data_IF_692354823473
#
_entry.id   IF_692354823473
#
_cell.length_a   1.000
_cell.length_b   1.000
_cell.length_c   1.000
_cell.angle_alpha   90.00
_cell.angle_beta   90.00
_cell.angle_gamma   90.00
#
_symmetry.space_group_name_H-M   'P 1'
#
loop_
_entity.id
_entity.type
_entity.pdbx_description
1 polymer ?
#
# COMPACT_ATOMS: atom_id res chain seq x y z
N UNK A 1 -41.99 -36.93 -35.91
CA UNK A 1 -41.30 -37.20 -36.69
C UNK A 1 -41.08 -37.83 -37.88
N UNK A 2 -39.63 -36.73 -38.69
CA UNK A 2 -39.43 -37.22 -39.89
C UNK A 2 -38.21 -36.44 -40.43
N UNK A 3 -36.61 -37.10 -40.45
CA UNK A 3 -35.99 -36.80 -40.67
C UNK A 3 -35.59 -36.80 -42.06
N UNK A 4 -35.41 -35.53 -43.06
CA UNK A 4 -34.82 -35.09 -44.61
C UNK A 4 -33.45 -35.01 -44.14
N UNK A 5 -32.73 -35.79 -44.89
CA UNK A 5 -31.51 -36.18 -45.35
C UNK A 5 -31.00 -34.50 -46.16
N UNK A 6 -29.99 -34.09 -45.90
CA UNK A 6 -29.19 -33.35 -47.23
C UNK A 6 -27.99 -34.07 -47.39
N UNK A 7 -27.65 -34.08 -48.32
CA UNK A 7 -26.57 -34.64 -48.90
C UNK A 7 -25.52 -34.12 -48.55
N UNK A 8 -23.83 -34.42 -47.90
CA UNK A 8 -22.45 -34.39 -48.41
C UNK A 8 -22.13 -33.16 -49.41
N UNK A 9 -21.45 -32.60 -48.93
CA UNK A 9 -20.39 -31.53 -49.78
C UNK A 9 -19.13 -31.94 -49.14
N UNK A 10 -18.36 -32.85 -49.02
CA UNK A 10 -16.83 -33.26 -48.32
C UNK A 10 -16.35 -32.41 -49.66
N UNK A 11 -15.72 -31.40 -48.64
CA UNK A 11 -14.52 -30.65 -48.81
C UNK A 11 -13.29 -31.40 -48.54
N UNK A 12 -12.41 -32.11 -49.80
CA UNK A 12 -11.27 -32.62 -49.30
C UNK A 12 -10.63 -32.02 -48.12
N UNK A 13 -10.34 -32.72 -46.79
CA UNK A 13 -9.24 -32.24 -45.91
C UNK A 13 -8.36 -32.47 -46.23
N UNK A 14 -7.16 -32.34 -46.58
CA UNK A 14 -5.78 -32.85 -46.52
C UNK A 14 -5.59 -33.39 -45.43
N UNK A 15 -5.06 -34.40 -45.07
CA UNK A 15 -4.33 -34.87 -43.80
C UNK A 15 -3.10 -34.58 -43.65
N UNK A 16 -2.87 -34.01 -42.42
CA UNK A 16 -1.65 -34.05 -41.86
C UNK A 16 -0.38 -34.78 -42.48
N UNK A 17 0.13 -34.26 -43.10
CA UNK A 17 1.37 -34.96 -43.46
C UNK A 17 2.13 -35.14 -42.44
N UNK A 18 2.85 -36.30 -42.81
CA UNK A 18 4.24 -36.94 -41.40
C UNK A 18 5.19 -36.29 -42.07
N UNK A 19 5.13 -35.23 -41.41
CA UNK A 19 6.22 -33.87 -41.31
C UNK A 19 6.37 -33.54 -40.22
N UNK A 20 5.86 -33.50 -39.12
CA UNK A 20 5.75 -33.43 -37.43
C UNK A 20 6.09 -33.99 -36.61
N UNK A 21 6.75 -34.97 -36.95
CA UNK A 21 7.30 -36.46 -35.98
C UNK A 21 9.08 -36.48 -35.88
N UNK A 22 9.45 -35.81 -36.58
CA UNK A 22 11.17 -35.20 -36.66
C UNK A 22 11.76 -34.29 -35.98
N UNK A 23 11.22 -33.08 -35.31
CA UNK A 23 11.73 -32.71 -34.38
C UNK A 23 12.18 -32.49 -33.27
N UNK A 24 12.32 -34.05 -32.82
CA UNK A 24 11.95 -33.74 -30.97
C UNK A 24 13.16 -34.85 -31.20
N UNK A 25 14.12 -35.14 -31.97
CA UNK A 25 15.35 -35.90 -31.78
C UNK A 25 16.51 -35.57 -32.23
N UNK A 26 17.39 -34.73 -31.77
CA UNK A 26 18.64 -33.93 -32.12
C UNK A 26 18.95 -32.60 -31.69
N UNK A 27 18.76 -32.75 -30.37
CA UNK A 27 19.69 -31.43 -29.47
C UNK A 27 20.79 -32.53 -28.96
N UNK A 28 21.92 -32.51 -29.31
CA UNK A 28 23.19 -33.10 -28.77
C UNK A 28 23.71 -32.09 -28.26
N UNK A 29 23.53 -32.11 -26.70
CA UNK A 29 24.53 -31.56 -25.90
C UNK A 29 25.77 -31.41 -26.75
N UNK A 30 26.25 -30.21 -27.44
CA UNK A 30 27.25 -29.68 -27.39
C UNK A 30 27.96 -28.58 -26.62
N UNK A 31 28.72 -29.76 -25.38
CA UNK A 31 29.38 -28.81 -23.84
C UNK A 31 29.73 -27.19 -24.83
N UNK A 32 29.67 -26.44 -25.24
CA UNK A 32 30.47 -25.51 -25.73
C UNK A 32 31.06 -24.45 -24.78
N UNK A 33 32.41 -24.49 -24.17
CA UNK A 33 32.70 -24.35 -23.13
C UNK A 33 32.81 -23.07 -23.88
N UNK A 34 31.86 -21.82 -23.38
CA UNK A 34 32.39 -20.89 -23.15
C UNK A 34 33.66 -20.13 -22.11
N UNK A 35 34.32 -20.25 -22.83
CA UNK A 35 35.71 -19.07 -22.25
C UNK A 35 35.57 -17.87 -22.00
N UNK A 36 34.29 -17.66 -21.20
CA UNK A 36 34.70 -16.56 -20.83
C UNK A 36 35.54 -16.03 -20.46
N UNK A 37 36.91 -15.34 -20.77
CA UNK A 37 37.60 -14.53 -20.28
C UNK A 37 37.51 -13.18 -19.74
N UNK A 38 38.11 -12.98 -18.81
CA UNK A 38 38.66 -11.23 -18.39
C UNK A 38 37.75 -11.03 -17.70
N UNK A 39 37.89 -11.41 -16.03
CA UNK A 39 37.54 -9.93 -15.33
C UNK A 39 37.77 -11.08 -13.60
N UNK A 40 38.72 -10.89 -13.52
CA UNK A 40 39.65 -11.53 -12.74
C UNK A 40 39.44 -10.63 -11.29
N UNK A 41 38.59 -10.63 -10.16
CA UNK A 41 38.46 -9.86 -9.23
C UNK A 41 37.79 -10.56 -7.87
N UNK A 42 37.03 -12.19 -8.11
CA UNK A 42 36.70 -12.47 -7.55
C UNK A 42 37.56 -13.83 -7.06
N UNK A 43 37.53 -14.14 -5.54
CA UNK A 43 38.43 -15.32 -4.99
C UNK A 43 37.60 -16.63 -5.33
N UNK A 44 38.78 -17.47 -5.65
CA UNK A 44 38.95 -18.66 -6.22
C UNK A 44 37.65 -19.56 -5.67
N UNK A 45 37.32 -19.79 -3.99
CA UNK A 45 36.91 -20.06 -3.61
C UNK A 45 35.30 -19.67 -3.66
N UNK A 46 34.87 -18.68 -3.77
CA UNK A 46 33.74 -18.27 -3.99
C UNK A 46 32.85 -18.87 -5.22
N UNK A 47 33.14 -19.17 -6.31
CA UNK A 47 32.85 -18.95 -7.46
C UNK A 47 31.98 -20.85 -7.68
N UNK A 48 32.53 -21.84 -7.01
CA UNK A 48 32.33 -22.85 -6.55
C UNK A 48 31.24 -23.13 -5.99
N UNK A 49 30.99 -22.24 -4.77
CA UNK A 49 30.01 -22.32 -3.66
C UNK A 49 28.50 -21.43 -4.30
N UNK A 50 29.09 -20.75 -4.87
CA UNK A 50 27.87 -19.35 -5.60
C UNK A 50 27.14 -20.49 -7.14
N UNK A 51 28.10 -21.34 -7.85
CA UNK A 51 27.42 -22.79 -8.72
C UNK A 51 26.54 -23.48 -8.53
N UNK A 52 27.49 -23.91 -6.87
CA UNK A 52 26.34 -25.00 -6.30
C UNK A 52 25.06 -24.71 -5.68
N UNK A 53 24.99 -23.03 -5.11
CA UNK A 53 23.82 -22.42 -5.05
C UNK A 53 22.43 -22.17 -6.00
N UNK A 54 23.52 -21.94 -7.21
CA UNK A 54 23.01 -21.20 -8.73
C UNK A 54 22.61 -22.99 -9.01
N UNK A 55 22.99 -23.86 -8.76
CA UNK A 55 22.12 -25.17 -8.90
C UNK A 55 21.15 -25.63 -8.74
N UNK A 56 20.76 -25.70 -7.54
CA UNK A 56 19.91 -25.50 -6.54
C UNK A 56 18.65 -24.74 -6.59
N UNK A 57 18.94 -23.24 -6.03
CA UNK A 57 18.21 -22.40 -6.13
C UNK A 57 17.60 -21.43 -7.57
N UNK A 58 18.97 -21.39 -8.57
CA UNK A 58 18.46 -20.76 -10.27
C UNK A 58 18.75 -19.03 -9.73
N UNK A 59 19.27 -19.13 -8.90
CA UNK A 59 19.35 -17.43 -8.21
C UNK A 59 19.86 -16.99 -9.62
N UNK A 60 20.52 -17.23 -10.77
CA UNK A 60 20.93 -16.01 -11.53
C UNK A 60 19.92 -16.31 -12.45
N UNK A 61 19.12 -17.54 -12.40
CA UNK A 61 17.88 -17.30 -13.78
C UNK A 61 16.47 -16.67 -12.96
N UNK A 62 16.27 -16.17 -11.81
CA UNK A 62 15.59 -15.48 -11.51
C UNK A 62 15.80 -14.22 -11.49
N UNK A 63 17.00 -14.01 -11.13
CA UNK A 63 17.74 -12.44 -11.20
C UNK A 63 17.56 -11.94 -12.46
N UNK A 64 17.86 -12.83 -13.73
CA UNK A 64 17.80 -12.62 -15.08
C UNK A 64 16.02 -12.15 -15.78
N UNK A 65 15.48 -13.40 -15.11
CA UNK A 65 13.89 -13.41 -15.14
C UNK A 65 12.95 -12.08 -14.61
N UNK A 66 13.97 -11.58 -13.60
CA UNK A 66 13.24 -10.66 -12.55
C UNK A 66 13.63 -9.05 -13.33
N UNK A 67 15.44 -8.81 -13.76
CA UNK A 67 15.85 -7.54 -13.84
C UNK A 67 15.94 -7.25 -15.23
N UNK A 68 16.52 -8.07 -16.08
CA UNK A 68 16.71 -7.77 -17.63
C UNK A 68 15.59 -8.58 -18.40
N UNK A 69 14.97 -9.75 -18.17
CA UNK A 69 14.11 -10.52 -19.02
C UNK A 69 12.57 -9.58 -18.89
N UNK A 70 12.81 -9.11 -18.10
CA UNK A 70 11.39 -8.28 -17.19
C UNK A 70 10.89 -7.01 -17.96
N UNK A 71 10.10 -7.53 -18.98
CA UNK A 71 10.48 -6.03 -20.09
C UNK A 71 8.88 -5.28 -19.80
N UNK A 72 9.18 -3.74 -19.30
CA UNK A 72 8.14 -2.42 -19.10
C UNK A 72 8.36 -1.32 -20.17
N UNK A 73 6.78 -0.73 -20.08
CA UNK A 73 6.82 0.32 -20.78
C UNK A 73 8.00 1.04 -20.94
N UNK A 74 8.02 2.01 -22.01
CA UNK A 74 9.58 3.16 -22.01
C UNK A 74 8.99 4.41 -21.34
N UNK A 75 7.87 4.60 -20.91
CA UNK A 75 7.02 6.10 -21.05
C UNK A 75 6.44 6.13 -19.60
N UNK A 76 7.36 5.14 -18.45
CA UNK A 76 7.05 5.17 -17.40
C UNK A 76 7.28 6.27 -16.56
N UNK A 77 6.12 7.02 -15.78
CA UNK A 77 7.02 8.00 -15.44
C UNK A 77 6.81 7.99 -13.24
N UNK A 78 6.94 8.87 -12.74
CA UNK A 78 7.08 8.96 -11.67
C UNK A 78 6.34 8.69 -10.57
N UNK A 79 4.85 8.67 -11.11
CA UNK A 79 3.64 8.04 -10.40
C UNK A 79 3.80 6.58 -10.47
N UNK A 80 4.51 5.60 -11.22
CA UNK A 80 4.75 4.36 -11.55
C UNK A 80 5.82 3.81 -9.93
N UNK A 81 6.38 4.70 -9.95
CA UNK A 81 7.41 4.48 -8.57
C UNK A 81 6.89 4.44 -7.59
N UNK A 82 5.88 5.24 -7.20
CA UNK A 82 4.89 5.21 -6.10
C UNK A 82 4.41 3.82 -5.27
N UNK A 83 4.60 2.92 -5.81
CA UNK A 83 4.67 1.38 -5.39
C UNK A 83 5.62 1.03 -4.50
N UNK A 84 6.77 1.46 -5.24
CA UNK A 84 8.52 0.71 -4.53
C UNK A 84 9.16 1.62 -3.37
N UNK A 85 8.29 3.04 -2.89
CA UNK A 85 8.28 4.26 -2.47
C UNK A 85 7.26 3.07 -0.86
N UNK A 86 6.11 3.03 -1.30
CA UNK A 86 5.27 2.08 -0.20
C UNK A 86 5.87 1.23 -0.09
N UNK A 87 6.47 0.04 -0.26
CA UNK A 87 7.11 -0.83 -0.19
C UNK A 87 8.01 -0.53 1.06
N UNK A 88 9.10 0.33 0.91
CA UNK A 88 10.14 0.61 1.21
C UNK A 88 9.76 1.44 2.53
N UNK A 89 9.02 2.75 2.60
CA UNK A 89 7.91 3.30 4.00
C UNK A 89 7.60 1.61 5.01
N UNK A 90 7.10 0.87 4.02
CA UNK A 90 6.17 -0.44 4.81
C UNK A 90 7.78 -0.90 5.64
N UNK A 91 8.81 -1.17 5.05
CA UNK A 91 10.06 -2.17 5.84
C UNK A 91 10.57 -0.83 6.78
N UNK A 92 10.49 0.40 6.46
CA UNK A 92 11.14 0.92 7.33
C UNK A 92 10.13 1.22 8.47
N UNK A 93 8.53 1.37 8.73
CA UNK A 93 8.11 0.55 9.56
C UNK A 93 8.09 -0.44 10.62
N UNK A 94 8.54 -1.16 9.62
CA UNK A 94 8.59 -2.57 10.35
C UNK A 94 9.72 -2.60 11.21
N UNK A 95 11.08 -2.25 10.57
CA UNK A 95 12.44 -2.33 11.21
C UNK A 95 12.43 -1.38 12.64
N UNK A 96 11.79 -0.15 12.03
CA UNK A 96 11.91 0.97 13.34
C UNK A 96 10.65 0.74 14.37
N UNK A 97 9.75 0.12 13.96
CA UNK A 97 8.72 -0.56 14.92
C UNK A 97 9.45 -1.57 15.57
N UNK A 98 10.11 -2.74 15.63
CA UNK A 98 10.55 -3.97 16.25
C UNK A 98 11.74 -3.25 17.21
N UNK A 99 12.31 -2.21 16.90
CA UNK A 99 13.54 -1.71 17.45
C UNK A 99 12.97 -0.51 18.71
N UNK A 100 11.58 -0.12 18.40
CA UNK A 100 11.05 0.50 19.70
C UNK A 100 9.84 -0.79 20.18
N UNK A 101 9.52 -1.76 19.69
CA UNK A 101 9.22 -3.16 20.69
C UNK A 101 10.21 -3.09 22.00
N UNK A 102 11.74 -3.20 21.82
CA UNK A 102 12.32 -3.50 22.82
C UNK A 102 12.19 -3.44 24.11
N UNK A 103 11.69 -1.61 24.19
CA UNK A 103 11.76 -0.83 25.06
C UNK A 103 10.21 -0.37 25.49
N UNK A 104 9.29 -0.59 24.66
CA UNK A 104 8.04 0.16 24.66
C UNK A 104 7.35 -0.86 25.76
N UNK A 105 6.53 -0.24 26.83
CA UNK A 105 6.00 -0.94 27.37
C UNK A 105 4.42 -0.52 27.69
N UNK A 106 3.44 -2.10 26.92
CA UNK A 106 2.02 -1.66 26.89
C UNK A 106 0.93 -1.46 27.93
N UNK A 107 1.44 -0.54 28.72
CA UNK A 107 0.83 -0.25 30.39
C UNK A 107 0.31 1.03 30.57
N UNK A 108 -0.57 1.09 30.55
CA UNK A 108 -1.42 2.92 30.74
C UNK A 108 -0.44 3.26 31.48
N UNK A 109 0.02 3.02 33.07
CA UNK A 109 0.78 3.80 33.99
C UNK A 109 2.63 3.89 33.10
N UNK A 110 2.33 3.42 32.16
CA UNK A 110 3.85 3.47 32.27
C UNK A 110 4.47 3.77 30.52
N UNK A 111 3.39 3.64 29.76
CA UNK A 111 3.44 3.99 27.93
C UNK A 111 4.38 4.97 27.72
N UNK A 112 3.65 6.27 28.13
CA UNK A 112 3.98 7.57 27.80
C UNK A 112 5.32 7.92 28.53
N UNK A 113 5.72 6.93 29.95
CA UNK A 113 7.18 7.54 30.44
C UNK A 113 8.08 6.66 29.55
N UNK A 114 7.55 5.45 29.24
CA UNK A 114 8.67 4.81 28.55
C UNK A 114 9.11 5.32 26.95
N UNK A 115 8.05 5.72 25.89
CA UNK A 115 8.18 6.80 24.66
C UNK A 115 9.43 7.63 25.24
N UNK A 116 8.60 8.53 25.92
CA UNK A 116 9.50 9.72 27.18
C UNK A 116 11.11 9.00 26.73
N UNK A 117 11.51 8.01 27.78
CA UNK A 117 12.71 7.10 27.95
C UNK A 117 13.24 7.07 26.20
N UNK A 118 12.83 6.22 25.38
CA UNK A 118 13.52 5.87 24.39
C UNK A 118 13.99 7.06 23.53
N UNK A 119 12.80 8.57 24.15
CA UNK A 119 13.24 9.24 23.02
C UNK A 119 14.33 10.15 23.51
N UNK A 120 14.63 10.16 25.12
CA UNK A 120 15.46 10.50 25.52
C UNK A 120 16.79 10.23 26.18
N UNK A 121 16.93 8.88 26.42
CA UNK A 121 18.13 8.14 26.94
C UNK A 121 18.62 6.70 26.26
N UNK A 122 17.75 7.14 24.98
CA UNK A 122 18.15 5.54 24.43
C UNK A 122 19.31 6.50 22.90
N UNK A 123 20.56 5.65 22.75
CA UNK A 123 21.19 6.74 22.15
C UNK A 123 20.80 6.11 20.40
N UNK A 124 20.70 7.57 19.88
CA UNK A 124 19.45 7.53 18.39
C UNK A 124 17.88 7.04 18.83
N UNK A 125 17.56 6.67 19.86
CA UNK A 125 15.84 6.36 20.38
C UNK A 125 15.11 7.63 19.51
N UNK A 126 15.44 8.74 19.34
CA UNK A 126 14.72 9.67 19.04
C UNK A 126 14.75 9.61 17.43
N UNK A 127 15.76 9.20 16.85
CA UNK A 127 15.76 9.35 15.68
C UNK A 127 15.10 8.05 14.75
N UNK A 128 15.18 7.08 16.26
CA UNK A 128 14.44 6.02 14.95
C UNK A 128 12.77 6.02 16.06
N UNK A 129 12.20 6.74 17.00
CA UNK A 129 10.84 7.23 16.90
C UNK A 129 10.13 8.06 15.95
N UNK A 130 11.38 9.35 15.76
CA UNK A 130 10.99 10.32 14.86
C UNK A 130 10.81 9.57 13.13
N UNK A 131 11.62 8.60 12.52
CA UNK A 131 11.37 8.10 11.72
C UNK A 131 10.45 7.29 11.77
N UNK A 132 9.81 6.33 12.65
CA UNK A 132 8.69 5.40 12.61
C UNK A 132 7.70 6.67 12.86
N UNK A 133 7.22 7.83 12.85
CA UNK A 133 6.64 8.69 13.37
C UNK A 133 6.01 9.31 11.84
N UNK A 134 7.23 9.81 11.36
CA UNK A 134 7.39 10.83 9.89
C UNK A 134 7.15 9.80 8.58
N UNK A 135 7.67 8.82 8.47
CA UNK A 135 7.73 7.78 7.85
C UNK A 135 6.04 7.33 7.54
N UNK A 136 5.67 7.28 8.63
CA UNK A 136 4.19 6.43 8.75
C UNK A 136 2.72 7.97 8.23
N UNK A 137 3.02 9.14 8.22
CA UNK A 137 2.54 10.16 7.53
C UNK A 137 2.97 10.10 6.05
N UNK A 138 4.74 9.58 5.73
CA UNK A 138 4.64 9.43 4.50
C UNK A 138 3.88 8.51 3.67
N UNK A 139 3.84 7.47 4.78
CA UNK A 139 3.32 6.22 4.04
C UNK A 139 1.84 6.72 3.44
N UNK A 140 1.24 6.96 4.50
CA UNK A 140 -0.39 7.26 4.41
C UNK A 140 -0.07 8.77 2.84
N UNK A 141 0.42 8.99 2.83
CA UNK A 141 0.23 10.65 1.80
C UNK A 141 0.88 9.47 0.35
N UNK A 142 1.80 8.61 0.50
CA UNK A 142 2.31 7.58 -0.83
C UNK A 142 0.94 7.26 -1.08
N UNK A 143 0.18 6.35 -0.19
CA UNK A 143 -0.96 5.49 -0.60
C UNK A 143 -1.43 6.43 -1.10
N UNK A 144 -2.26 7.97 -0.59
CA UNK A 144 -3.30 8.66 -1.68
C UNK A 144 -2.85 9.09 -2.79
N UNK A 145 -1.78 9.06 -2.64
CA UNK A 145 -0.97 9.34 -4.08
C UNK A 145 -1.03 8.64 -4.98
N UNK A 146 -0.64 7.30 -5.23
CA UNK A 146 -0.80 5.73 -5.12
C UNK A 146 -1.91 5.60 -6.03
N UNK A 147 -3.05 5.50 -5.11
CA UNK A 147 -4.39 5.82 -5.09
C UNK A 147 -4.71 6.18 -6.27
N UNK A 148 -4.98 7.76 -6.25
CA UNK A 148 -5.18 8.31 -6.72
C UNK A 148 -4.64 8.73 -8.26
N UNK A 149 -3.28 8.58 -8.72
CA UNK A 149 -2.60 8.21 -9.54
C UNK A 149 -3.22 6.71 -10.47
N UNK A 150 -3.63 6.17 -9.59
CA UNK A 150 -3.81 4.81 -10.52
C UNK A 150 -5.53 5.08 -10.99
N UNK A 151 -6.19 6.21 -9.97
CA UNK A 151 -8.04 6.44 -10.80
C UNK A 151 -7.36 7.41 -12.06
N UNK A 152 -6.47 7.99 -11.88
CA UNK A 152 -5.85 8.70 -13.54
C UNK A 152 -5.94 8.17 -14.35
N UNK A 153 -4.81 7.16 -14.30
CA UNK A 153 -4.75 6.50 -15.71
C UNK A 153 -5.41 4.79 -15.68
N UNK A 154 -6.97 5.01 -15.14
CA UNK A 154 -7.93 4.03 -15.16
C UNK A 154 -7.25 2.81 -14.85
N UNK A 155 -5.95 2.78 -14.02
CA UNK A 155 -4.91 1.35 -14.14
C UNK A 155 -6.23 0.39 -13.51
N UNK A 156 -7.25 0.66 -12.55
CA UNK A 156 -7.87 -0.28 -11.96
C UNK A 156 -8.30 -1.14 -12.95
N UNK A 157 -9.14 -0.73 -14.44
CA UNK A 157 -10.00 -1.62 -15.41
C UNK A 157 -9.30 -2.67 -15.54
N UNK A 158 -9.95 -3.89 -16.03
CA UNK A 158 -9.78 -4.69 -16.94
C UNK A 158 -8.41 -5.12 -17.20
N UNK A 159 -7.39 -5.69 -16.88
CA UNK A 159 -7.64 -7.01 -16.07
C UNK A 159 -6.96 -6.89 -15.07
N UNK A 160 -6.81 -5.52 -14.32
CA UNK A 160 -6.59 -5.19 -13.25
C UNK A 160 -7.23 -5.23 -11.89
N UNK A 161 -8.34 -5.64 -11.88
CA UNK A 161 -9.32 -5.27 -10.93
C UNK A 161 -8.92 -6.27 -9.59
N UNK A 162 -8.63 -7.39 -9.85
CA UNK A 162 -7.66 -8.25 -8.12
C UNK A 162 -6.52 -7.17 -7.83
N UNK A 163 -5.79 -6.18 -8.45
CA UNK A 163 -5.03 -5.38 -7.77
C UNK A 163 -5.53 -4.43 -7.61
N UNK A 164 -6.55 -3.73 -8.30
CA UNK A 164 -7.54 -2.82 -7.65
C UNK A 164 -8.04 -3.09 -6.25
N UNK A 165 -8.67 -4.13 -6.12
CA UNK A 165 -9.24 -5.05 -4.78
C UNK A 165 -8.38 -4.96 -3.63
N UNK A 166 -6.82 -5.86 -3.84
CA UNK A 166 -5.72 -5.59 -3.09
C UNK A 166 -5.05 -4.44 -2.48
N UNK A 167 -5.01 -3.53 -3.60
CA UNK A 167 -4.68 -2.09 -3.25
C UNK A 167 -5.91 -1.03 -2.25
N UNK A 168 -7.22 -1.36 -2.85
CA UNK A 168 -8.23 -1.02 -1.44
C UNK A 168 -8.04 -1.36 0.18
N UNK A 169 -7.75 -3.00 0.19
CA UNK A 169 -7.32 -3.50 1.26
C UNK A 169 -5.82 -3.07 2.13
N UNK A 170 -4.83 -2.81 1.19
CA UNK A 170 -4.10 -1.97 1.67
C UNK A 170 -3.98 -0.73 2.17
N UNK A 171 -4.87 0.06 1.67
CA UNK A 171 -5.43 1.43 2.16
C UNK A 171 -6.30 1.34 3.03
N UNK A 172 -6.79 0.21 3.43
CA UNK A 172 -7.56 0.24 4.60
C UNK A 172 -6.75 -0.48 5.70
N UNK A 173 -5.51 -1.20 5.66
CA UNK A 173 -4.98 -1.94 6.68
C UNK A 173 -3.65 -0.45 7.05
N UNK A 174 -3.52 0.16 5.53
CA UNK A 174 -2.37 1.31 6.45
C UNK A 174 -3.01 2.50 7.35
N UNK A 175 -4.60 2.68 7.16
CA UNK A 175 -5.38 3.53 7.96
C UNK A 175 -5.36 2.91 9.30
N UNK A 176 -5.71 1.72 9.23
CA UNK A 176 -5.78 1.05 10.61
C UNK A 176 -4.53 0.75 11.13
N UNK A 177 -3.68 0.25 10.73
CA UNK A 177 -2.21 0.56 11.17
C UNK A 177 -2.04 2.11 11.84
N UNK A 178 -2.40 2.94 11.13
CA UNK A 178 -2.35 4.34 11.27
C UNK A 178 -2.72 4.47 12.66
N UNK A 179 -4.43 4.33 13.08
CA UNK A 179 -4.88 4.27 14.09
C UNK A 179 -4.58 3.64 15.43
N UNK A 180 -3.82 2.25 14.88
CA UNK A 180 -3.45 1.72 16.00
C UNK A 180 -2.33 2.08 16.93
N UNK A 181 -1.50 2.31 15.95
CA UNK A 181 -0.23 2.52 15.82
C UNK A 181 -0.25 4.25 17.06
N UNK A 182 -0.83 4.45 16.80
CA UNK A 182 -1.05 6.66 17.29
C UNK A 182 -1.29 6.42 18.79
N UNK A 183 -2.68 5.35 19.28
CA UNK A 183 -2.97 4.99 20.53
C UNK A 183 -1.84 4.87 21.56
N UNK A 184 -0.32 4.36 21.33
CA UNK A 184 0.68 3.89 21.88
C UNK A 184 1.53 4.20 22.86
N UNK A 185 1.65 5.84 22.08
CA UNK A 185 2.32 6.43 23.10
C UNK A 185 1.51 7.48 24.67
N UNK A 186 0.33 6.91 24.58
CA UNK A 186 -1.10 7.46 25.64
C UNK A 186 -0.77 8.85 25.99
N UNK A 187 -0.62 9.46 25.31
CA UNK A 187 -0.75 11.21 25.41
C UNK A 187 -2.31 11.39 25.15
N UNK A 188 -2.46 12.98 25.81
CA UNK A 188 -3.67 13.23 26.02
C UNK A 188 -4.40 13.27 24.03
N UNK A 189 -3.60 13.34 23.10
CA UNK A 189 -3.96 13.21 21.95
C UNK A 189 -4.33 11.62 21.55
N UNK A 190 -3.16 11.22 21.77
CA UNK A 190 -3.45 9.31 21.82
C UNK A 190 -4.76 9.13 21.87
N UNK A 191 -5.32 8.75 23.31
CA UNK A 191 -5.80 8.89 24.43
C UNK A 191 -7.30 9.46 23.50
N UNK A 192 -8.30 10.70 23.15
CA UNK A 192 -9.09 11.15 23.06
C UNK A 192 -9.62 10.84 21.65
N UNK A 193 -8.44 10.96 20.62
CA UNK A 193 -8.55 10.46 19.31
C UNK A 193 -9.02 9.61 19.26
N UNK A 194 -8.16 8.34 19.49
CA UNK A 194 -9.05 6.87 19.74
C UNK A 194 -9.87 6.51 20.36
N UNK A 195 -10.72 7.29 21.57
CA UNK A 195 -11.94 8.11 21.67
C UNK A 195 -13.08 8.29 21.44
N UNK A 196 -12.45 9.15 20.21
CA UNK A 196 -13.65 9.87 18.87
C UNK A 196 -13.80 8.22 18.00
N UNK A 197 -12.68 8.10 17.50
CA UNK A 197 -12.34 7.08 16.48
C UNK A 197 -13.36 5.60 17.15
N UNK A 198 -13.33 5.59 18.23
CA UNK A 198 -14.05 4.20 18.61
C UNK A 198 -15.06 4.80 18.59
N UNK A 199 -15.75 6.00 19.23
CA UNK A 199 -17.43 5.92 19.37
C UNK A 199 -18.03 6.16 18.16
N UNK A 200 -17.13 6.61 17.07
CA UNK A 200 -18.09 6.29 15.86
C UNK A 200 -18.64 4.61 15.49
N UNK A 201 -18.46 3.39 16.01
CA UNK A 201 -19.04 2.36 16.42
C UNK A 201 -20.32 2.30 16.74
N UNK A 202 -20.01 2.93 17.64
CA UNK A 202 -21.47 3.04 18.76
C UNK A 202 -22.83 3.86 18.32
N UNK A 203 -22.60 4.26 17.02
CA UNK A 203 -23.40 5.27 16.28
C UNK A 203 -24.93 4.26 15.87
N UNK A 204 -23.46 3.56 15.35
CA UNK A 204 -24.64 1.78 14.47
C UNK A 204 -25.92 1.67 15.43
N UNK A 205 -26.97 1.71 15.10
CA UNK A 205 -28.37 1.14 15.59
C UNK A 205 -28.26 -0.39 16.32
N UNK A 206 -28.82 -0.61 17.17
CA UNK A 206 -28.85 -1.84 17.90
C UNK A 206 -27.15 -2.64 18.53
N UNK A 207 -26.37 -2.31 17.41
CA UNK A 207 -24.87 -2.98 17.99
C UNK A 207 -23.82 -2.35 17.72
N UNK A 208 -24.48 -0.80 18.23
CA UNK A 208 -23.24 -0.22 18.12
C UNK A 208 -22.22 -0.39 19.43
N UNK A 209 -23.40 -0.26 20.84
CA UNK A 209 -22.51 -0.68 22.46
C UNK A 209 -21.77 -1.66 22.27
N UNK A 210 -22.41 -2.75 21.76
CA UNK A 210 -21.73 -3.76 21.40
C UNK A 210 -20.55 -4.06 20.68
N UNK A 211 -20.31 -3.38 19.58
CA UNK A 211 -19.15 -3.12 19.18
C UNK A 211 -17.88 -2.14 19.66
N UNK A 212 -18.36 -1.18 20.34
CA UNK A 212 -17.66 -0.45 20.69
C UNK A 212 -17.01 -1.44 22.39
N UNK A 213 -17.54 -1.89 23.07
CA UNK A 213 -16.90 -2.67 23.90
C UNK A 213 -16.31 -3.77 23.09
N UNK A 214 -16.68 -4.53 21.92
CA UNK A 214 -15.61 -5.75 21.67
C UNK A 214 -14.41 -4.67 21.13
N UNK A 215 -14.89 -3.85 20.49
CA UNK A 215 -13.04 -2.84 19.99
C UNK A 215 -12.06 -2.58 21.03
N UNK A 216 -12.98 -2.24 22.71
CA UNK A 216 -12.23 -1.40 23.48
C UNK A 216 -12.13 -2.05 24.66
N UNK A 217 -12.70 -3.42 25.02
CA UNK A 217 -12.73 -4.47 25.79
C UNK A 217 -13.75 -3.75 27.01
N UNK A 218 -13.71 -2.05 27.66
CA UNK A 218 -14.65 -1.83 28.24
C UNK A 218 -15.35 -0.68 27.23
N UNK A 219 -16.47 0.39 28.10
CA UNK A 219 -16.85 1.23 27.64
C UNK A 219 -16.00 2.27 27.35
N UNK A 220 -15.12 2.89 28.07
CA UNK A 220 -14.11 3.68 27.95
C UNK A 220 -13.05 3.21 27.12
N UNK A 221 -11.93 3.90 26.62
CA UNK A 221 -10.73 3.53 26.45
C UNK A 221 -9.77 3.00 27.61
N UNK A 222 -9.28 1.96 27.81
CA UNK A 222 -8.23 1.41 28.95
C UNK A 222 -7.51 0.61 28.63
N UNK A 223 -6.56 0.00 29.87
CA UNK A 223 -5.27 -0.64 29.89
C UNK A 223 -5.96 -1.80 28.80
N UNK A 224 -7.19 -2.49 28.83
CA UNK A 224 -7.69 -3.17 27.68
C UNK A 224 -7.60 -2.85 26.31
N UNK A 225 -8.39 -1.99 26.31
CA UNK A 225 -7.72 -0.90 24.41
C UNK A 225 -6.78 -0.87 24.28
N UNK A 226 -5.17 -0.51 25.41
CA UNK A 226 -3.99 -0.28 25.01
C UNK A 226 -3.58 -1.65 24.14
N UNK A 227 -3.98 -2.88 25.24
CA UNK A 227 -3.76 -3.97 25.40
C UNK A 227 -3.69 -4.63 23.77
N UNK A 228 -4.99 -4.20 23.60
CA UNK A 228 -5.82 -5.04 22.10
C UNK A 228 -4.98 -4.59 20.84
N UNK A 229 -4.85 -2.98 21.04
CA UNK A 229 -4.43 -2.53 19.69
C UNK A 229 -2.97 -2.53 19.77
N UNK A 230 -1.89 -2.52 20.74
CA UNK A 230 -0.21 -2.85 20.51
C UNK A 230 -0.37 -4.20 19.91
N UNK A 231 -1.28 -5.11 20.42
CA UNK A 231 -1.37 -6.58 20.31
C UNK A 231 -1.91 -6.35 18.74
N UNK A 232 -2.31 -5.80 18.06
CA UNK A 232 -3.03 -5.40 17.03
C UNK A 232 -2.19 -4.70 15.66
N UNK A 233 -1.54 -3.75 15.94
CA UNK A 233 -0.71 -2.78 15.52
C UNK A 233 0.51 -3.47 15.42
N UNK A 234 1.64 -4.37 16.62
CA UNK A 234 2.50 -5.35 16.11
C UNK A 234 2.20 -6.64 15.82
N UNK A 235 1.72 -6.96 15.30
CA UNK A 235 1.35 -8.56 14.91
C UNK A 235 0.22 -8.96 14.08
N UNK A 236 -1.20 -8.16 14.34
CA UNK A 236 -1.29 -8.48 13.33
C UNK A 236 -1.99 -7.77 11.66
N UNK A 237 -1.72 -6.57 11.92
CA UNK A 237 -1.22 -5.81 10.94
C UNK A 237 -0.63 -6.04 10.15
N UNK A 238 1.09 -5.68 10.74
CA UNK A 238 1.99 -5.57 9.76
C UNK A 238 2.32 -6.72 8.85
N UNK A 239 1.65 -7.95 9.41
CA UNK A 239 1.46 -9.16 8.88
C UNK A 239 0.77 -9.65 7.74
N UNK A 240 -0.27 -9.20 8.24
CA UNK A 240 -1.45 -8.74 7.02
C UNK A 240 -1.13 -8.13 5.85
N UNK A 241 -0.92 -6.32 6.06
CA UNK A 241 0.09 -5.85 4.90
C UNK A 241 0.56 -6.30 4.33
N UNK A 242 1.92 -7.20 5.13
CA UNK A 242 3.07 -8.10 3.70
C UNK A 242 2.09 -9.06 3.34
N UNK A 243 1.31 -9.97 3.66
CA UNK A 243 0.49 -10.95 3.39
C UNK A 243 0.03 -10.31 1.59
N UNK A 244 -0.95 -9.18 1.58
CA UNK A 244 -1.23 -8.26 0.94
C UNK A 244 -0.76 -8.01 -0.34
N UNK A 245 0.72 -6.77 0.02
CA UNK A 245 1.65 -6.73 -1.02
C UNK A 245 2.26 -8.42 -1.59
N UNK A 246 2.41 -9.13 -0.95
CA UNK A 246 3.01 -10.70 -1.43
C UNK A 246 1.77 -10.74 -2.97
N UNK A 247 0.54 -10.72 -2.55
CA UNK A 247 -0.62 -10.55 -3.51
C UNK A 247 -0.66 -9.78 -4.34
N UNK A 248 -0.32 -8.14 -4.07
CA UNK A 248 -0.69 -7.45 -5.25
C UNK A 248 0.30 -7.02 -6.08
N UNK A 249 1.83 -7.68 -5.63
CA UNK A 249 2.86 -7.60 -6.08
C UNK A 249 2.56 -8.78 -7.43
N UNK A 250 2.14 -10.18 -6.83
CA UNK A 250 1.94 -11.48 -8.05
C UNK A 250 0.60 -11.04 -8.81
N UNK A 251 -0.60 -10.16 -8.66
CA UNK A 251 -1.35 -9.47 -9.52
C UNK A 251 -0.30 -8.65 -10.50
N UNK A 252 0.42 -7.46 -10.09
CA UNK A 252 1.25 -7.05 -10.73
C UNK A 252 1.94 -7.91 -12.16
N UNK A 253 2.86 -8.97 -11.19
CA UNK A 253 3.89 -9.78 -12.22
C UNK A 253 2.75 -10.10 -13.59
N UNK A 254 1.47 -10.85 -13.16
CA UNK A 254 0.37 -11.84 -13.66
C UNK A 254 0.35 -10.20 -14.65
N UNK A 255 -0.24 -9.09 -14.70
CA UNK A 255 -0.92 -8.39 -15.58
C UNK A 255 -0.27 -7.31 -16.34
N UNK A 256 1.02 -6.91 -15.70
CA UNK A 256 2.11 -6.21 -16.01
C UNK A 256 1.43 -4.55 -15.59
N UNK A 257 2.83 -3.51 -15.46
CA UNK A 257 2.34 -1.88 -15.39
C UNK A 257 1.23 -1.92 -16.55
N UNK A 258 0.63 -0.75 -16.00
CA UNK A 258 -0.36 0.44 -16.95
C UNK A 258 0.16 1.07 -17.82
N UNK A 259 0.13 1.36 -18.97
CA UNK A 259 0.74 2.00 -19.53
C UNK A 259 0.03 3.89 -19.71
N UNK A 260 0.72 4.86 -19.02
CA UNK A 260 0.06 5.89 -19.23
C UNK A 260 -0.80 6.56 -20.21
N UNK A 261 -1.26 7.43 -20.34
CA UNK A 261 -2.51 7.03 -21.38
C UNK A 261 -3.72 6.50 -21.71
N UNK A 262 -3.45 5.56 -21.66
CA UNK A 262 -4.14 4.01 -22.52
C UNK A 262 -3.89 3.74 -23.38
N UNK A 263 -2.99 4.04 -23.71
CA UNK A 263 -2.11 3.52 -25.13
C UNK A 263 -1.99 1.66 -25.22
N UNK A 264 -2.41 1.72 -26.67
CA UNK A 264 -2.06 0.24 -26.58
C UNK A 264 -1.06 -0.90 -25.96
N UNK A 265 -1.03 -1.34 -24.91
CA UNK A 265 0.59 -2.11 -24.75
C UNK A 265 1.06 -2.94 -25.78
N UNK A 266 0.62 -3.55 -26.84
CA UNK A 266 0.54 -4.28 -28.05
C UNK A 266 2.33 -2.98 -28.75
N UNK A 267 1.47 -1.68 -29.07
CA UNK A 267 2.18 -0.63 -29.56
C UNK A 267 3.56 -0.15 -29.10
N UNK A 268 3.12 -0.20 -27.20
CA UNK A 268 4.14 0.87 -26.76
C UNK A 268 5.49 0.05 -26.63
N UNK A 269 6.71 0.63 -26.88
CA UNK A 269 7.70 0.52 -26.70
C UNK A 269 8.91 0.06 -25.67
N UNK A 270 9.03 -1.49 -25.57
CA UNK A 270 9.35 -2.13 -24.33
C UNK A 270 11.46 -1.55 -23.77
N UNK A 271 11.58 -1.79 -22.60
CA UNK A 271 12.86 -1.54 -22.14
C UNK A 271 12.84 -2.19 -21.22
N UNK A 272 14.13 -3.04 -20.99
CA UNK A 272 14.59 -3.83 -19.90
C UNK A 272 14.25 -2.95 -18.42
N UNK A 273 13.55 -4.00 -17.12
CA UNK A 273 13.49 -3.20 -15.80
C UNK A 273 14.72 -2.49 -16.06
N UNK A 274 15.82 -3.20 -15.70
CA UNK A 274 17.07 -2.96 -15.59
C UNK A 274 18.00 -2.15 -16.16
N UNK A 275 18.15 -1.22 -16.07
CA UNK A 275 18.44 -0.29 -15.33
C UNK A 275 17.31 0.69 -15.55
N UNK A 276 16.74 0.79 -16.11
CA UNK A 276 15.47 1.98 -16.38
C UNK A 276 14.62 2.05 -15.68
N UNK A 277 14.01 0.89 -15.09
CA UNK A 277 12.84 1.44 -14.25
C UNK A 277 13.48 1.78 -12.83
N UNK A 278 14.42 0.24 -12.48
CA UNK A 278 14.95 0.79 -11.14
C UNK A 278 16.06 2.24 -11.08
N UNK A 279 16.59 2.33 -11.46
CA UNK A 279 17.49 3.85 -11.36
C UNK A 279 16.13 4.60 -10.93
N UNK A 280 14.98 4.96 -11.48
CA UNK A 280 13.77 5.52 -11.42
C UNK A 280 13.52 5.42 -9.89
N UNK A 281 13.03 4.01 -9.59
CA UNK A 281 12.67 3.36 -8.51
C UNK A 281 13.36 4.13 -7.13
N UNK A 282 14.71 4.36 -7.68
CA UNK A 282 16.21 4.29 -6.45
C UNK A 282 15.85 6.04 -6.15
N UNK A 283 15.61 6.70 -7.25
CA UNK A 283 15.87 8.19 -7.17
C UNK A 283 14.28 8.81 -6.59
N UNK A 284 13.27 7.93 -6.87
CA UNK A 284 12.13 8.36 -6.16
C UNK A 284 12.43 7.75 -4.77
N UNK A 285 12.61 6.51 -4.38
CA UNK A 285 13.37 6.34 -2.55
C UNK A 285 14.00 7.56 -2.14
N UNK A 286 14.89 7.59 -2.90
CA UNK A 286 16.28 8.53 -2.14
C UNK A 286 15.50 10.07 -2.11
N UNK A 287 14.28 10.44 -3.55
CA UNK A 287 13.75 11.93 -2.44
C UNK A 287 12.65 11.85 -2.04
N UNK A 288 12.17 10.42 -1.34
CA UNK A 288 11.46 10.27 -0.31
C UNK A 288 12.11 10.72 1.28
N UNK A 289 13.34 9.81 1.29
CA UNK A 289 14.17 9.35 2.23
C UNK A 289 14.47 10.88 2.52
N UNK A 290 14.91 11.90 1.12
CA UNK A 290 15.31 13.24 1.99
C UNK A 290 14.22 14.10 2.42
N UNK A 291 13.17 13.83 1.82
CA UNK A 291 11.99 14.66 2.55
C UNK A 291 11.68 14.29 3.88
N UNK A 292 11.96 12.88 4.40
CA UNK A 292 11.23 12.49 5.50
C UNK A 292 12.76 13.30 6.48
N UNK A 293 14.04 13.03 6.32
CA UNK A 293 14.98 13.58 6.95
C UNK A 293 14.32 14.97 7.26
N UNK A 294 14.25 15.54 6.36
CA UNK A 294 14.26 17.07 5.75
C UNK A 294 12.80 17.54 7.20
N UNK A 295 11.47 16.62 6.98
CA UNK A 295 10.57 17.19 7.79
C UNK A 295 10.98 16.91 9.13
N UNK A 296 11.84 15.67 9.56
CA UNK A 296 12.09 15.23 10.92
C UNK A 296 13.10 16.35 11.67
N UNK A 297 13.89 16.90 10.76
CA UNK A 297 15.26 18.27 11.14
C UNK A 297 14.59 19.21 11.29
N UNK A 298 13.38 20.01 10.34
CA UNK A 298 13.58 21.21 10.48
C UNK A 298 11.90 21.53 10.41
N UNK A 299 10.96 20.13 10.51
CA UNK A 299 9.83 20.52 10.99
C UNK A 299 9.38 19.51 12.05
N UNK A 300 9.58 18.97 13.38
CA UNK A 300 9.57 17.94 14.28
C UNK A 300 8.13 18.20 14.19
N UNK A 301 7.68 19.38 14.91
CA UNK A 301 6.23 19.63 15.58
C UNK A 301 5.56 18.73 14.60
N UNK A 302 5.54 18.41 13.29
CA UNK A 302 4.36 17.85 12.13
C UNK A 302 4.42 16.57 12.73
N UNK A 303 5.29 15.89 13.74
CA UNK A 303 5.02 14.62 14.07
C UNK A 303 4.52 14.61 15.53
N UNK A 304 4.99 15.86 16.33
CA UNK A 304 4.37 16.13 17.78
C UNK A 304 3.86 17.16 17.90
N UNK A 305 2.68 17.50 17.68
CA UNK A 305 2.30 18.56 18.72
C UNK A 305 2.04 18.28 19.81
N UNK A 306 1.64 19.75 20.49
CA UNK A 306 1.80 19.85 21.79
C UNK A 306 1.04 18.77 22.72
N UNK A 307 -0.46 18.65 22.26
CA UNK A 307 -0.85 17.48 23.29
C UNK A 307 -0.73 16.52 23.06
N UNK A 308 0.75 15.70 22.31
CA UNK A 308 1.23 14.29 21.84
C UNK A 308 2.39 14.11 23.03
N UNK A 309 2.50 15.93 23.49
CA UNK A 309 3.69 15.46 24.60
C UNK A 309 2.97 15.21 25.98
N UNK A 310 1.92 15.85 26.42
CA UNK A 310 0.97 15.83 27.66
C UNK A 310 0.79 14.16 27.86
N UNK A 311 0.66 13.80 29.03
CA UNK A 311 -0.03 11.98 29.19
C UNK A 311 -0.93 12.00 29.19
N UNK A 312 -1.57 11.19 28.91
CA UNK A 312 -3.19 11.07 28.68
C UNK A 312 -4.16 11.31 30.51
N UNK A 313 -5.12 12.59 30.11
CA UNK A 313 -5.85 12.48 31.81
C UNK A 313 -6.82 11.84 30.93
N UNK A 314 -7.89 11.23 31.49
CA UNK A 314 -9.10 10.62 31.04
C UNK A 314 -10.52 11.48 31.42
N UNK A 315 -9.81 12.36 32.28
CA UNK A 315 -11.00 13.31 33.16
C UNK A 315 -11.12 14.89 32.66
N UNK A 316 -10.14 15.09 31.36
CA UNK A 316 -9.92 16.69 31.03
C UNK A 316 -9.35 16.01 29.56
N UNK A 317 -10.55 16.38 29.17
CA UNK A 317 -10.56 16.75 27.35
C UNK A 317 -9.62 18.09 26.81
N UNK A 318 -8.86 18.11 25.74
CA UNK A 318 -7.93 19.18 25.48
C UNK A 318 -9.29 20.10 24.75
N UNK A 319 -9.16 21.14 24.70
CA UNK A 319 -10.29 22.24 23.86
C UNK A 319 -10.44 21.94 22.31
N UNK A 320 -9.10 21.39 21.95
CA UNK A 320 -8.79 21.68 20.24
C UNK A 320 -8.33 20.30 19.97
N UNK A 321 -8.60 19.15 20.49
CA UNK A 321 -8.48 17.95 20.29
C UNK A 321 -8.86 17.44 18.56
N UNK A 322 -8.00 17.28 17.70
CA UNK A 322 -8.36 16.83 16.25
C UNK A 322 -7.51 15.74 16.10
N UNK A 323 -8.17 14.87 14.99
CA UNK A 323 -7.67 13.12 14.68
C UNK A 323 -6.39 14.20 13.95
N UNK A 324 -5.45 13.25 13.31
CA UNK A 324 -4.46 13.18 12.41
C UNK A 324 -5.36 13.56 10.79
N UNK A 325 -4.10 14.35 9.99
CA UNK A 325 -4.15 15.27 9.18
C UNK A 325 -5.32 14.53 8.10
N UNK A 326 -4.87 13.25 8.18
CA UNK A 326 -5.53 12.24 7.23
C UNK A 326 -6.58 11.32 7.71
N UNK A 327 -7.31 11.77 8.68
CA UNK A 327 -8.45 11.48 8.88
C UNK A 327 -9.38 12.88 9.16
N UNK A 328 -8.79 13.97 9.02
CA UNK A 328 -9.73 15.65 9.57
C UNK A 328 -10.87 15.69 8.34
N UNK A 329 -10.80 14.99 6.70
CA UNK A 329 -11.74 15.10 6.03
C UNK A 329 -13.17 14.42 6.76
N UNK A 330 -12.67 13.24 7.23
CA UNK A 330 -14.01 12.56 7.51
C UNK A 330 -14.59 12.71 9.03
N UNK A 331 -13.42 13.37 9.97
CA UNK A 331 -14.00 14.12 10.86
C UNK A 331 -15.30 15.09 10.61
N UNK A 332 -14.18 15.80 9.70
CA UNK A 332 -15.16 17.45 9.36
C UNK A 332 -16.55 16.90 8.77
N UNK A 333 -16.45 15.76 7.54
CA UNK A 333 -17.72 15.49 7.21
C UNK A 333 -19.20 14.74 8.49
N UNK A 334 -18.60 14.35 9.26
CA UNK A 334 -19.19 13.87 10.69
C UNK A 334 -19.57 14.96 11.68
N UNK A 335 -18.86 16.28 11.33
CA UNK A 335 -19.34 17.56 12.12
C UNK A 335 -20.49 18.21 11.25
N UNK A 336 -20.67 17.46 10.17
CA UNK A 336 -21.20 18.72 8.76
C UNK A 336 -23.02 18.34 8.83
N UNK A 337 -22.73 16.78 8.73
CA UNK A 337 -23.94 15.92 9.01
C UNK A 337 -24.69 15.39 10.49
N UNK A 338 -26.01 16.23 10.20
CA UNK A 338 -26.64 16.26 11.64
C UNK A 338 -26.74 15.24 12.22
N UNK A 339 -26.68 14.05 11.76
CA UNK A 339 -27.08 12.34 12.34
C UNK A 339 -25.50 11.47 11.76
N UNK A 340 -24.88 11.33 12.81
CA UNK A 340 -23.02 10.33 13.00
C UNK A 340 -23.40 9.40 12.15
N UNK A 341 -24.71 8.62 12.46
CA UNK A 341 -24.88 7.29 11.65
C UNK A 341 -24.86 7.26 10.15
N UNK A 342 -25.60 8.31 9.81
CA UNK A 342 -25.91 8.98 8.57
C UNK A 342 -24.53 9.12 7.59
N UNK A 343 -23.66 10.05 8.54
CA UNK A 343 -22.64 10.59 8.43
C UNK A 343 -21.38 9.37 8.18
N UNK A 344 -21.78 8.58 8.71
CA UNK A 344 -20.84 7.33 8.81
C UNK A 344 -21.07 5.94 7.73
N UNK A 345 -22.32 5.63 7.24
CA UNK A 345 -22.91 5.24 6.13
C UNK A 345 -22.64 5.86 4.96
N UNK A 346 -22.61 7.26 4.70
CA UNK A 346 -22.15 8.23 3.63
C UNK A 346 -20.94 7.82 3.18
N UNK A 347 -19.77 7.95 4.47
CA UNK A 347 -18.84 7.70 3.65
C UNK A 347 -18.05 6.45 3.50
N UNK A 348 -18.85 5.31 3.84
CA UNK A 348 -18.89 3.91 3.81
C UNK A 348 -19.36 3.63 2.41
N UNK A 349 -20.40 4.10 2.09
CA UNK A 349 -20.85 3.62 0.45
C UNK A 349 -19.85 4.63 -0.38
N UNK A 350 -19.05 5.68 -0.10
CA UNK A 350 -18.10 6.17 -1.22
C UNK A 350 -16.82 4.91 -1.15
N UNK A 351 -16.47 3.98 0.22
CA UNK A 351 -15.81 3.46 0.09
C UNK A 351 -16.11 2.17 -0.81
N UNK A 352 -17.35 1.67 -0.49
CA UNK A 352 -17.42 0.86 -1.22
C UNK A 352 -17.96 0.92 -2.78
N UNK A 353 -18.15 1.99 -3.43
CA UNK A 353 -18.07 2.37 -4.61
C UNK A 353 -17.03 2.21 -5.01
N UNK A 354 -15.71 2.91 -4.64
CA UNK A 354 -14.29 3.07 -4.90
C UNK A 354 -13.88 1.46 -5.23
N UNK A 355 -14.15 0.74 -3.87
CA UNK A 355 -13.63 -0.58 -3.63
C UNK A 355 -14.28 -1.86 -4.83
N UNK A 356 -15.72 -1.64 -5.63
CA UNK A 356 -16.10 -1.90 -6.87
C UNK A 356 -16.18 -1.05 -8.10
N UNK A 357 -15.12 -0.44 -8.48
CA UNK A 357 -15.24 0.95 -9.16
C UNK A 357 -14.70 0.10 -10.38
N UNK A 358 -14.04 -0.92 -10.16
CA UNK A 358 -13.37 -1.45 -11.50
C UNK A 358 -14.68 -2.16 -12.47
N UNK A 359 -15.82 -2.94 -11.60
CA UNK A 359 -16.93 -3.63 -11.78
C UNK A 359 -17.82 -2.64 -12.50
N UNK A 360 -17.89 -1.18 -12.03
CA UNK A 360 -18.48 -0.42 -12.11
C UNK A 360 -18.75 0.63 -13.36
N UNK A 361 -17.11 0.24 -13.58
CA UNK A 361 -16.91 1.45 -14.97
C UNK A 361 -16.62 0.13 -16.47
N UNK A 362 -17.70 -0.79 -16.49
CA UNK A 362 -17.74 -1.62 -17.15
C UNK A 362 -17.36 -0.78 -19.03
N UNK A 363 -18.04 0.62 -19.47
CA UNK A 363 -17.71 1.41 -20.54
C UNK A 363 -16.96 0.32 -21.61
N UNK A 364 -17.34 0.82 -22.61
CA UNK A 364 -16.77 0.09 -24.70
C UNK A 364 -16.01 1.73 -24.52
N UNK A 365 -14.85 1.53 -25.19
CA UNK A 365 -13.87 2.63 -25.69
C UNK A 365 -14.41 4.22 -25.12
N UNK A 366 -13.55 4.29 -24.45
CA UNK A 366 -13.64 6.23 -23.95
C UNK A 366 -13.93 7.05 -24.81
N UNK A 367 -14.85 7.47 -24.65
CA UNK A 367 -15.42 9.20 -25.37
C UNK A 367 -15.10 10.38 -24.60
N UNK A 368 -14.15 11.03 -25.61
CA UNK A 368 -14.00 12.54 -24.93
C UNK A 368 -14.76 13.11 -24.14
N UNK A 369 -16.10 13.07 -23.95
CA UNK A 369 -17.25 13.74 -23.18
C UNK A 369 -17.12 12.50 -21.45
N UNK A 370 -17.24 11.17 -22.17
CA UNK A 370 -17.05 10.45 -20.93
C UNK A 370 -16.00 10.89 -20.03
N UNK A 371 -14.55 10.87 -20.66
CA UNK A 371 -13.72 10.71 -19.63
C UNK A 371 -13.01 12.68 -19.47
N UNK A 372 -13.76 13.36 -20.27
CA UNK A 372 -13.73 14.92 -19.44
C UNK A 372 -15.02 14.62 -18.40
N UNK A 373 -15.82 14.06 -18.19
CA UNK A 373 -16.70 13.67 -17.07
C UNK A 373 -15.89 13.36 -16.37
N UNK A 374 -15.60 11.88 -16.06
CA UNK A 374 -14.88 11.14 -15.31
C UNK A 374 -13.71 12.14 -14.68
N UNK A 375 -12.54 12.67 -15.35
CA UNK A 375 -11.56 13.44 -15.10
C UNK A 375 -12.05 14.96 -14.01
N UNK A 376 -12.88 15.29 -14.06
CA UNK A 376 -14.08 16.20 -13.32
C UNK A 376 -14.84 15.92 -12.15
N UNK A 377 -15.14 14.76 -12.03
CA UNK A 377 -15.68 14.51 -10.97
C UNK A 377 -14.96 14.00 -10.45
N UNK A 378 -13.64 13.59 -10.84
CA UNK A 378 -12.46 12.61 -9.56
C UNK A 378 -11.52 13.94 -9.10
N UNK A 379 -11.42 15.23 -9.79
CA UNK A 379 -10.82 15.92 -9.53
C UNK A 379 -11.63 16.86 -8.42
N UNK A 380 -12.87 16.88 -8.88
CA UNK A 380 -14.22 17.67 -7.96
C UNK A 380 -13.88 16.90 -6.54
N UNK A 381 -14.04 15.70 -6.50
CA UNK A 381 -14.26 14.63 -5.65
C UNK A 381 -12.99 15.20 -4.60
N UNK A 382 -11.34 15.06 -5.51
CA UNK A 382 -10.29 15.23 -4.29
C UNK A 382 -10.07 16.80 -3.93
N UNK A 383 -10.62 17.38 -4.45
CA UNK A 383 -10.39 18.67 -3.92
C UNK A 383 -11.34 19.10 -2.98
N UNK A 384 -12.94 18.44 -3.02
CA UNK A 384 -13.94 18.64 -1.99
C UNK A 384 -12.76 18.04 -0.80
N UNK A 385 -12.31 16.67 -0.61
CA UNK A 385 -11.61 15.54 0.36
C UNK A 385 -10.20 16.84 1.22
N UNK A 386 -9.56 17.29 0.11
CA UNK A 386 -8.87 18.24 0.42
C UNK A 386 -9.18 19.46 1.39
N UNK A 387 -10.65 20.32 0.59
CA UNK A 387 -11.46 21.52 1.43
C UNK A 387 -11.90 20.78 2.81
N UNK A 388 -12.48 19.52 2.98
CA UNK A 388 -12.84 19.15 4.24
C UNK A 388 -11.76 19.04 5.23
N UNK A 389 -10.78 18.51 4.65
CA UNK A 389 -9.64 18.44 5.46
C UNK A 389 -8.97 19.77 5.93
N UNK A 390 -8.84 20.89 5.11
CA UNK A 390 -8.33 22.06 5.40
C UNK A 390 -9.46 22.91 6.57
N UNK A 391 -10.57 22.69 5.95
CA UNK A 391 -11.77 23.22 6.99
C UNK A 391 -11.65 22.52 8.44
N UNK A 392 -11.21 20.87 8.52
CA UNK A 392 -11.32 20.00 9.43
C UNK A 392 -10.59 20.85 10.44
N UNK A 393 -9.20 21.17 9.82
CA UNK A 393 -7.92 21.62 10.40
C UNK A 393 -8.49 23.19 11.14
N UNK A 394 -9.43 24.11 10.83
CA UNK A 394 -9.64 25.33 10.77
C UNK A 394 -10.68 25.51 11.93
N UNK A 395 -11.60 24.24 12.18
CA UNK A 395 -12.80 24.59 12.61
C UNK A 395 -12.87 24.07 14.13
#
# INVERSE_FOLDING_TARGET
MSWRRLRCQRSERVGPTTEAAQTLQGVRHGRRRDRLGGGSGMMPIIRPVLNWIDERLRIHAIIRATLTEYLVPANLTLWHTLGFVLVTCFVIQVVTGMLLLVYYVPDTGRAFDTVKFITNKVPYGWLIRDLHAMTSHVFVLAIFLHMASTLWMRAYRTPRELQWITGMILLGLVLVAGLSGYLLPWSQLSYWATTVATNAAGSIPRIGHTLVLWIRGTPNVSQYTLGRFFAMHVSIIPFSILAVIGMHLLFLRLTGIAVPGGEDKATVRKVPFFPHMVTKELASVFGTLILVNLLIFYFPQVNFPEDALIPANPLETPAHIKPHWYFLANYQFLKIVPNEFLGIILQVIVGVVLFFLPFLDRGKKSSRLYDGVFYTVVTLAILGYIGLMVWGYYS
#
